data_IF_002917663663
#
_entry.id   IF_002917663663
#
_cell.length_a   1.000
_cell.length_b   1.000
_cell.length_c   1.000
_cell.angle_alpha   90.00
_cell.angle_beta   90.00
_cell.angle_gamma   90.00
#
_symmetry.space_group_name_H-M   'P 1'
#
loop_
_entity.id
_entity.type
_entity.pdbx_description
1 polymer ?
#
# COMPACT_ATOMS: atom_id res chain seq x y z
N UNK A 1 -9.95 -7.36 18.74
CA UNK A 1 -9.06 -7.78 18.53
C UNK A 1 -8.64 -7.50 16.84
N UNK A 2 -7.88 -6.59 16.89
CA UNK A 2 -6.78 -6.40 15.88
C UNK A 2 -7.68 -6.52 14.42
N UNK A 3 -8.85 -6.25 14.17
CA UNK A 3 -9.15 -6.29 13.07
C UNK A 3 -9.23 -5.61 12.07
N UNK A 4 -8.23 -4.33 11.99
CA UNK A 4 -7.99 -3.51 11.55
C UNK A 4 -6.36 -3.53 10.75
N UNK A 5 -5.89 -4.42 11.00
CA UNK A 5 -4.54 -4.71 10.88
C UNK A 5 -4.23 -4.18 9.20
N UNK A 6 -5.29 -4.57 8.91
CA UNK A 6 -4.66 -3.81 7.32
C UNK A 6 -4.95 -2.45 6.90
N UNK A 7 -5.97 -2.07 7.65
CA UNK A 7 -6.08 -0.20 7.72
C UNK A 7 -4.53 0.54 8.44
N UNK A 8 -4.64 -0.16 9.39
CA UNK A 8 -3.23 0.30 10.10
C UNK A 8 -2.01 0.03 9.51
N UNK A 9 -1.86 -0.80 8.38
CA UNK A 9 -0.26 -0.74 7.59
C UNK A 9 -0.85 -0.05 6.45
N UNK A 10 -1.52 0.13 6.03
CA UNK A 10 -1.89 0.93 5.38
C UNK A 10 -1.68 2.90 5.88
N UNK A 11 -2.33 2.82 6.61
CA UNK A 11 -1.60 4.37 7.21
C UNK A 11 -0.03 4.55 7.50
N UNK A 12 0.36 2.99 7.71
CA UNK A 12 1.61 3.35 8.18
C UNK A 12 2.71 3.97 6.74
N UNK A 13 2.03 3.53 5.89
CA UNK A 13 2.49 3.75 4.50
C UNK A 13 1.47 4.82 3.86
N UNK A 14 1.27 5.73 4.72
CA UNK A 14 1.05 6.87 4.35
C UNK A 14 -0.30 7.08 3.29
N UNK A 15 -1.38 6.44 3.60
CA UNK A 15 -2.30 5.93 2.93
C UNK A 15 -3.40 6.81 4.17
N UNK A 16 -4.41 7.57 3.56
CA UNK A 16 -5.45 8.04 4.10
C UNK A 16 -6.80 7.45 3.90
N UNK A 17 -7.51 6.25 4.75
CA UNK A 17 -8.07 5.22 4.18
C UNK A 17 -9.40 5.73 4.83
N UNK A 18 -10.37 5.59 4.43
CA UNK A 18 -11.90 6.27 4.15
C UNK A 18 -12.55 5.45 3.83
N UNK A 19 -13.81 5.03 4.90
CA UNK A 19 -15.02 4.41 4.64
C UNK A 19 -15.85 5.12 4.00
N UNK A 20 -16.87 4.92 3.01
CA UNK A 20 -17.69 5.67 2.21
C UNK A 20 -19.30 5.02 3.04
N UNK A 21 -19.98 5.82 2.95
CA UNK A 21 -21.19 5.72 3.56
C UNK A 21 -22.06 4.41 2.60
N UNK A 22 -21.49 4.17 1.57
CA UNK A 22 -21.99 2.68 0.41
C UNK A 22 -21.18 1.40 0.87
N UNK A 23 -20.65 1.61 1.87
CA UNK A 23 -19.88 0.46 2.02
C UNK A 23 -18.89 0.27 1.23
N UNK A 24 -18.04 1.36 0.63
CA UNK A 24 -16.93 0.90 0.35
C UNK A 24 -15.38 1.48 0.45
N UNK A 25 -14.62 1.14 0.65
CA UNK A 25 -13.19 1.74 0.80
C UNK A 25 -12.93 2.40 -0.07
N UNK A 26 -12.00 3.59 0.41
CA UNK A 26 -11.00 4.34 -0.11
C UNK A 26 -9.84 4.62 0.44
N UNK A 27 -8.62 4.51 -0.37
CA UNK A 27 -7.46 5.24 0.15
C UNK A 27 -6.59 6.26 -1.28
N UNK A 28 -6.15 7.20 0.04
CA UNK A 28 -6.05 8.81 -0.38
C UNK A 28 -4.38 8.88 -0.60
N UNK A 29 -3.28 8.82 -1.62
CA UNK A 29 -2.11 9.32 -1.15
C UNK A 29 -1.33 10.11 -2.44
N UNK A 30 -1.18 11.28 -2.08
CA UNK A 30 0.04 12.36 -2.94
C UNK A 30 -0.98 12.54 -4.50
N UNK A 31 -2.43 12.79 -4.05
CA UNK A 31 -3.36 12.62 -4.88
C UNK A 31 -3.85 11.40 -5.56
N UNK A 32 -3.51 10.53 -5.63
CA UNK A 32 -3.64 9.32 -6.38
C UNK A 32 -4.76 8.69 -5.22
N UNK A 33 -6.26 8.10 -5.79
CA UNK A 33 -7.46 8.02 -5.05
C UNK A 33 -7.19 6.57 -5.61
N UNK A 34 -7.09 5.37 -4.94
CA UNK A 34 -7.32 4.18 -4.75
C UNK A 34 -8.64 3.04 -4.23
N UNK A 35 -9.70 2.66 -4.71
CA UNK A 35 -11.17 2.44 -3.96
C UNK A 35 -11.47 0.64 -4.08
N UNK A 36 -11.67 0.37 -3.50
CA UNK A 36 -12.33 -1.45 -2.89
C UNK A 36 -13.34 -1.29 -2.24
N UNK A 37 -13.47 -2.56 -2.70
CA UNK A 37 -14.93 -3.46 -2.41
C UNK A 37 -14.70 -3.42 -1.28
N UNK A 38 -14.21 -4.52 -0.46
CA UNK A 38 -13.58 -4.54 0.77
C UNK A 38 -12.35 -4.26 1.20
N UNK A 39 -12.39 -3.96 2.65
CA UNK A 39 -10.68 -3.56 3.01
C UNK A 39 -9.57 -4.54 2.77
N UNK A 40 -9.89 -5.59 2.36
CA UNK A 40 -8.91 -6.89 1.95
C UNK A 40 -8.40 -6.03 0.16
N UNK A 41 -9.97 -5.37 -0.31
CA UNK A 41 -9.52 -5.67 -1.89
C UNK A 41 -9.15 -4.16 -1.60
N UNK A 42 -9.35 -3.44 -0.91
CA UNK A 42 -8.33 -2.27 -0.98
C UNK A 42 -6.55 -2.25 -0.49
N UNK A 43 -6.59 -2.98 0.01
CA UNK A 43 -5.54 -3.29 0.79
C UNK A 43 -4.40 -4.38 -0.02
N UNK A 44 -5.09 -4.95 -1.14
CA UNK A 44 -4.53 -5.66 -1.78
C UNK A 44 -4.03 -4.37 -3.50
N UNK A 45 -4.87 -3.69 -3.82
CA UNK A 45 -4.80 -2.75 -4.54
C UNK A 45 -3.74 -1.55 -4.36
N UNK A 46 -3.32 -1.16 -2.79
CA UNK A 46 -2.63 0.02 -2.31
C UNK A 46 -1.12 -0.89 -1.80
N UNK A 47 -1.34 -2.24 -2.13
CA UNK A 47 0.15 -3.03 -1.61
C UNK A 47 0.59 -2.97 -3.29
N UNK A 48 -0.52 -3.50 -4.20
CA UNK A 48 0.36 -3.22 -5.64
C UNK A 48 1.19 -1.76 -5.94
N UNK A 49 0.12 -1.20 -5.65
CA UNK A 49 0.48 0.62 -6.01
C UNK A 49 2.24 0.55 -5.37
N UNK A 50 2.22 0.05 -4.12
CA UNK A 50 3.43 0.64 -3.19
C UNK A 50 4.49 -0.07 -3.80
N UNK A 51 3.91 -1.46 -3.86
CA UNK A 51 5.61 -2.33 -4.72
C UNK A 51 5.76 -1.82 -6.19
N UNK A 52 5.07 -1.20 -6.93
CA UNK A 52 5.44 -0.58 -8.23
C UNK A 52 6.11 0.89 -8.23
N UNK A 53 5.72 1.06 -7.08
CA UNK A 53 6.38 2.84 -6.66
C UNK A 53 7.77 2.63 -6.16
N UNK A 54 7.72 1.90 -5.64
CA UNK A 54 9.22 1.24 -4.24
C UNK A 54 9.98 0.63 -5.89
N UNK A 55 9.66 -0.37 -6.43
CA UNK A 55 10.10 -0.73 -7.59
C UNK A 55 10.72 0.22 -8.73
N UNK A 56 9.92 1.72 -8.63
CA UNK A 56 10.43 2.38 -9.48
C UNK A 56 11.65 3.31 -8.88
N UNK A 57 11.53 3.33 -7.45
CA UNK A 57 12.34 4.15 -6.71
C UNK A 57 13.78 3.29 -7.10
N UNK A 58 13.79 2.01 -6.67
CA UNK A 58 14.96 1.61 -7.08
C UNK A 58 15.37 1.93 -8.39
N UNK A 59 14.95 1.73 -9.23
CA UNK A 59 15.40 1.62 -10.82
C UNK A 59 15.62 3.04 -10.72
N UNK A 60 15.93 4.25 -10.48
CA UNK A 60 16.08 5.21 -10.37
C UNK A 60 16.99 5.84 -9.33
N UNK A 61 16.92 5.10 -8.41
CA UNK A 61 18.57 5.04 -7.21
C UNK A 61 18.17 6.13 -6.44
N UNK A 62 16.89 6.53 -6.07
CA UNK A 62 15.89 6.85 -5.22
C UNK A 62 16.12 6.29 -3.71
N UNK A 63 16.19 7.01 -2.84
CA UNK A 63 16.45 6.60 -1.55
C UNK A 63 15.23 5.99 -0.92
N UNK A 64 14.79 4.68 -0.33
CA UNK A 64 13.98 4.61 0.75
C UNK A 64 13.58 4.76 2.03
N UNK A 65 12.23 4.97 2.20
CA UNK A 65 12.12 5.17 3.35
C UNK A 65 11.82 4.14 4.51
N UNK A 66 11.54 4.08 5.76
CA UNK A 66 11.39 2.74 6.44
C UNK A 66 10.82 1.60 6.06
N UNK A 67 9.33 2.20 5.79
CA UNK A 67 8.25 1.64 5.53
C UNK A 67 8.36 1.09 3.95
N UNK A 68 9.73 1.73 3.30
CA UNK A 68 9.36 1.11 1.90
C UNK A 68 10.15 -0.06 2.06
N UNK A 69 11.05 -0.05 2.77
CA UNK A 69 12.54 -1.02 2.91
C UNK A 69 11.79 -2.38 3.69
N UNK A 70 10.96 -2.05 4.61
CA UNK A 70 9.94 -3.24 5.16
C UNK A 70 9.57 -4.06 4.36
N UNK A 71 8.87 -3.19 2.97
CA UNK A 71 7.84 -4.05 2.41
C UNK A 71 8.14 -4.75 1.71
N UNK A 72 9.99 -4.02 0.79
CA UNK A 72 10.63 -4.56 0.08
C UNK A 72 10.94 -5.67 0.65
N UNK A 73 11.29 -5.92 2.01
CA UNK A 73 11.99 -7.39 3.19
C UNK A 73 10.72 -8.68 2.77
N UNK A 74 9.65 -8.15 3.12
CA UNK A 74 8.41 -8.82 3.15
C UNK A 74 7.80 -9.26 1.81
N UNK A 75 8.04 -8.49 0.98
CA UNK A 75 7.91 -9.10 -0.35
C UNK A 75 9.04 -9.54 -1.53
N UNK A 76 9.95 -9.42 -1.10
CA UNK A 76 11.39 -9.67 -1.55
C UNK A 76 10.93 -11.28 -2.86
N UNK A 77 10.42 -12.15 -2.40
CA UNK A 77 10.40 -13.23 -3.41
C UNK A 77 9.47 -12.75 -4.46
N UNK A 78 8.65 -11.77 -4.64
CA UNK A 78 7.75 -11.18 -5.28
C UNK A 78 8.41 -10.31 -6.59
N UNK A 79 9.45 -8.80 -5.59
CA UNK A 79 10.52 -8.68 -6.20
C UNK A 79 11.12 -9.32 -6.96
N UNK A 80 11.70 -10.57 -6.72
CA UNK A 80 12.74 -11.07 -7.17
C UNK A 80 12.37 -11.61 -8.78
N UNK A 81 11.23 -12.02 -9.00
CA UNK A 81 10.60 -12.72 -10.05
C UNK A 81 10.28 -11.60 -10.87
N UNK A 82 10.52 -10.34 -10.81
CA UNK A 82 10.08 -9.45 -12.05
C UNK A 82 10.93 -9.49 -12.61
#
# INVERSE_FOLDING_TARGET
MGTNNKQAILEGRKWDVIESVDGYFSGEKNGVIIQGTTMSDLYEKCKSFDIASVMEKIKTGVDLNEWEKRLIKVNKKLLENQ
#
